data_IF_830764285472
#
_entry.id   IF_830764285472
#
_cell.length_a   1.000
_cell.length_b   1.000
_cell.length_c   1.000
_cell.angle_alpha   90.00
_cell.angle_beta   90.00
_cell.angle_gamma   90.00
#
_symmetry.space_group_name_H-M   'P 1'
#
loop_
_entity.id
_entity.type
_entity.pdbx_description
1 polymer ?
#
# COMPACT_ATOMS: atom_id res chain seq x y z
N UNK A 1 11.09 8.11 -7.70
CA UNK A 1 9.97 9.01 -7.83
C UNK A 1 10.97 10.39 -7.41
N UNK A 2 11.44 10.36 -6.43
CA UNK A 2 12.74 11.62 -6.05
C UNK A 2 13.80 12.28 -7.25
N UNK A 3 13.97 11.46 -7.97
CA UNK A 3 15.05 11.67 -9.24
C UNK A 3 14.04 12.26 -10.19
N UNK A 4 12.99 11.84 -10.49
CA UNK A 4 11.94 12.23 -11.25
C UNK A 4 11.06 13.27 -11.61
N UNK A 5 10.47 13.39 -10.05
CA UNK A 5 9.92 14.25 -9.84
C UNK A 5 10.70 15.09 -8.11
N UNK A 6 11.40 15.83 -8.50
CA UNK A 6 12.18 16.63 -7.31
C UNK A 6 11.38 17.65 -6.61
N UNK A 7 9.84 18.29 -7.00
CA UNK A 7 9.52 19.18 -6.43
C UNK A 7 8.03 18.44 -5.60
N UNK A 8 7.80 16.76 -5.60
CA UNK A 8 6.47 16.22 -5.21
C UNK A 8 6.53 15.98 -3.67
N UNK A 9 5.86 16.46 -3.19
CA UNK A 9 5.32 16.35 -1.70
C UNK A 9 4.12 14.78 -1.26
N UNK A 10 3.60 15.11 -0.17
CA UNK A 10 2.62 14.38 0.26
C UNK A 10 1.85 14.16 -1.04
N UNK A 11 1.22 15.34 -1.14
CA UNK A 11 -0.12 15.65 -1.92
C UNK A 11 0.01 15.00 -3.23
N UNK A 12 1.16 15.23 -3.80
CA UNK A 12 1.15 14.36 -5.36
C UNK A 12 0.70 12.76 -5.20
N UNK A 13 1.70 12.32 -3.74
CA UNK A 13 2.01 11.02 -3.69
C UNK A 13 0.57 9.97 -3.54
N UNK A 14 -0.71 11.09 -2.67
CA UNK A 14 -1.94 10.61 -1.95
C UNK A 14 -2.42 10.97 -3.16
N UNK A 15 -2.64 11.91 -4.10
CA UNK A 15 -3.18 11.83 -5.42
C UNK A 15 -3.08 10.42 -6.67
N UNK A 16 -1.31 10.16 -6.51
CA UNK A 16 -1.20 8.89 -7.32
C UNK A 16 -1.92 7.37 -6.66
N UNK A 17 -1.57 7.62 -4.98
CA UNK A 17 -2.47 6.45 -4.25
C UNK A 17 -4.01 6.49 -4.74
N UNK A 18 -4.30 7.55 -5.05
CA UNK A 18 -6.17 7.42 -5.56
C UNK A 18 -6.20 7.14 -6.96
N UNK A 19 -5.31 7.58 -7.71
CA UNK A 19 -5.39 6.97 -8.97
C UNK A 19 -4.98 5.64 -9.19
N UNK A 20 -4.48 4.55 -8.75
CA UNK A 20 -4.52 3.59 -8.58
C UNK A 20 -5.42 2.85 -7.95
N UNK A 21 -6.07 3.28 -6.87
CA UNK A 21 -6.88 3.08 -6.45
C UNK A 21 -8.43 2.56 -7.13
N UNK A 22 -8.59 3.97 -8.02
CA UNK A 22 -9.67 4.19 -9.03
C UNK A 22 -9.16 3.28 -10.26
N UNK A 23 -7.90 2.64 -10.53
CA UNK A 23 -7.72 1.80 -11.87
C UNK A 23 -8.02 0.12 -11.29
N UNK A 24 -7.61 0.09 -9.95
CA UNK A 24 -8.10 -1.10 -9.53
C UNK A 24 -9.80 -1.23 -9.08
N UNK A 25 -10.28 -0.08 -8.62
CA UNK A 25 -11.94 -0.28 -9.03
C UNK A 25 -12.69 -0.42 -10.29
N UNK A 26 -12.00 0.15 -11.23
CA UNK A 26 -12.71 -0.06 -12.91
C UNK A 26 -12.16 -1.56 -13.12
N UNK A 27 -11.20 -2.07 -12.92
CA UNK A 27 -10.93 -3.51 -13.60
C UNK A 27 -11.56 -5.02 -12.68
N UNK A 28 -11.63 -4.30 -11.13
CA UNK A 28 -12.85 -4.98 -10.28
C UNK A 28 -14.40 -4.85 -10.59
N UNK A 29 -14.66 -3.75 -11.19
CA UNK A 29 -16.07 -3.69 -11.92
C UNK A 29 -15.94 -4.83 -13.33
N UNK A 30 -15.15 -5.09 -14.03
CA UNK A 30 -15.14 -5.86 -14.89
C UNK A 30 -14.84 -7.55 -14.53
N UNK A 31 -15.15 -7.63 -13.10
CA UNK A 31 -14.40 -8.88 -12.74
C UNK A 31 -12.75 -9.31 -13.05
N UNK A 32 -12.16 -8.38 -13.19
CA UNK A 32 -10.58 -8.77 -13.76
C UNK A 32 -9.69 -8.74 -12.40
N UNK A 33 -9.09 -9.87 -11.98
CA UNK A 33 -8.21 -9.85 -10.98
C UNK A 33 -6.68 -9.29 -11.52
N UNK A 34 -5.92 -8.42 -10.95
CA UNK A 34 -4.66 -8.10 -10.94
C UNK A 34 -3.82 -9.07 -11.25
N UNK A 35 -3.57 -9.66 -10.13
CA UNK A 35 -2.89 -10.89 -9.16
C UNK A 35 -1.66 -9.88 -8.96
N UNK A 36 -0.90 -9.83 -9.99
CA UNK A 36 0.76 -9.26 -9.59
C UNK A 36 1.00 -8.05 -9.31
N UNK A 37 -0.23 -7.37 -8.97
CA UNK A 37 0.03 -5.84 -8.38
C UNK A 37 1.31 -5.26 -7.92
N UNK A 38 2.41 -4.96 -8.18
CA UNK A 38 3.60 -4.42 -7.74
C UNK A 38 3.97 -3.17 -8.28
N UNK A 39 5.45 -2.46 -7.95
CA UNK A 39 5.28 -1.36 -8.31
C UNK A 39 6.13 -1.26 -9.88
N UNK A 40 6.84 -2.22 -10.31
CA UNK A 40 7.10 -2.45 -11.31
C UNK A 40 5.74 -2.25 -12.60
N UNK A 41 4.87 -2.46 -12.28
CA UNK A 41 4.16 -2.92 -13.08
C UNK A 41 3.04 -1.30 -13.45
N UNK A 42 3.40 -0.70 -12.66
CA UNK A 42 2.84 0.48 -12.60
C UNK A 42 3.37 2.15 -12.80
N UNK A 43 2.86 2.66 -14.11
CA UNK A 43 3.92 3.70 -14.46
C UNK A 43 3.21 5.11 -14.09
N UNK A 44 3.83 5.99 -13.81
CA UNK A 44 3.03 6.99 -13.10
C UNK A 44 3.95 8.24 -13.77
N UNK A 45 3.19 8.94 -14.76
CA UNK A 45 3.42 9.97 -16.01
C UNK A 45 3.31 11.30 -14.75
N UNK A 46 2.56 11.57 -14.04
CA UNK A 46 1.83 12.58 -13.58
C UNK A 46 1.23 11.98 -12.38
N UNK A 47 0.87 13.23 -11.11
CA UNK A 47 0.30 12.87 -10.07
C UNK A 47 -1.29 12.42 -10.06
N UNK A 48 -1.87 13.02 -11.50
CA UNK A 48 -3.24 12.63 -11.93
C UNK A 48 -3.26 11.31 -12.79
N UNK A 49 -2.14 11.06 -13.51
CA UNK A 49 -2.32 9.96 -14.52
C UNK A 49 -1.03 8.74 -14.22
N UNK A 50 -1.74 7.41 -14.02
CA UNK A 50 -1.30 6.40 -14.19
C UNK A 50 -1.65 5.47 -14.79
N UNK A 51 -0.71 4.14 -15.24
CA UNK A 51 -0.73 3.57 -15.99
C UNK A 51 -0.75 1.91 -15.30
N UNK A 52 -1.51 0.76 -15.72
CA UNK A 52 -1.10 -0.56 -15.63
C UNK A 52 -0.16 -0.78 -16.65
N UNK A 53 1.18 -1.84 -16.63
CA UNK A 53 1.68 -2.88 -17.75
C UNK A 53 2.03 -4.23 -17.29
N UNK A 54 2.10 -4.77 -17.91
CA UNK A 54 2.63 -6.40 -18.11
C UNK A 54 0.90 -6.92 -17.51
N UNK A 55 -0.09 -6.83 -18.17
CA UNK A 55 -1.89 -6.92 -18.11
C UNK A 55 -2.20 -8.48 -18.83
N UNK A 56 -0.81 -8.83 -19.59
CA UNK A 56 -1.54 -9.88 -19.84
C UNK A 56 -1.40 -10.98 -19.38
N UNK A 57 -0.74 -10.76 -18.00
CA UNK A 57 -0.69 -11.62 -16.34
C UNK A 57 -2.00 -11.39 -16.29
N UNK A 58 -3.17 -10.82 -16.22
CA UNK A 58 -3.89 -10.53 -15.60
C UNK A 58 -5.03 -11.63 -15.41
N UNK A 59 -5.39 -12.03 -14.28
CA UNK A 59 -6.69 -13.13 -13.77
C UNK A 59 -8.07 -12.36 -14.52
N UNK A 60 -8.10 -13.85 -15.69
CA UNK A 60 -9.84 -13.13 -15.73
C UNK A 60 -10.57 -15.02 -15.90
N UNK A 61 -11.52 -15.16 -15.34
CA UNK A 61 -12.54 -15.49 -15.36
C UNK A 61 -12.05 -16.89 -14.29
N UNK A 62 -11.83 -18.07 -15.28
CA UNK A 62 -10.37 -19.34 -14.56
C UNK A 62 -9.34 -19.33 -14.92
N UNK A 63 -8.58 -18.55 -15.99
CA UNK A 63 -7.56 -18.58 -16.20
C UNK A 63 -6.38 -17.81 -15.26
N UNK A 64 -6.03 -18.36 -14.24
CA UNK A 64 -5.04 -17.89 -13.08
C UNK A 64 -4.18 -16.68 -13.37
N UNK A 65 -3.78 -15.74 -12.59
CA UNK A 65 -2.31 -15.10 -13.10
C UNK A 65 -1.43 -15.66 -12.52
N UNK A 66 -0.09 -16.14 -13.45
CA UNK A 66 0.71 -17.43 -13.24
C UNK A 66 1.92 -16.69 -12.35
N UNK A 67 2.11 -15.24 -12.36
CA UNK A 67 2.70 -14.92 -11.37
C UNK A 67 2.72 -13.62 -10.34
N UNK A 68 3.61 -13.30 -9.43
CA UNK A 68 3.58 -12.48 -8.23
C UNK A 68 4.51 -12.59 -7.24
N UNK A 69 4.77 -11.55 -6.71
CA UNK A 69 5.89 -11.08 -5.93
C UNK A 69 5.03 -11.45 -3.85
N UNK A 70 6.17 -11.99 -3.12
CA UNK A 70 5.65 -12.47 -1.57
C UNK A 70 5.12 -11.35 -1.14
N UNK A 71 6.06 -9.99 -1.48
CA UNK A 71 5.52 -8.89 -0.65
C UNK A 71 4.26 -8.16 -0.90
N UNK A 72 3.55 -8.75 -2.30
CA UNK A 72 2.37 -8.05 -2.64
C UNK A 72 1.39 -9.14 -2.46
N UNK A 73 1.42 -10.61 -2.05
CA UNK A 73 0.98 -11.58 -2.24
C UNK A 73 0.32 -11.89 -0.50
N UNK A 74 -1.22 -11.98 -0.13
CA UNK A 74 -1.30 -12.22 0.96
C UNK A 74 -0.64 -13.33 1.70
N UNK A 75 -0.55 -13.35 3.26
CA UNK A 75 -0.03 -14.70 3.88
C UNK A 75 -0.21 -16.25 3.58
N UNK A 76 -1.23 -15.91 3.43
CA UNK A 76 -2.37 -17.01 3.37
C UNK A 76 -1.83 -18.30 1.82
N UNK A 77 -1.11 -17.36 0.53
CA UNK A 77 -1.25 -18.07 -0.30
C UNK A 77 0.31 -17.96 -0.33
N UNK A 78 1.49 -17.68 0.19
CA UNK A 78 2.89 -17.59 0.33
C UNK A 78 2.96 -19.29 0.34
N UNK A 79 3.54 -19.77 -0.93
CA UNK A 79 3.99 -20.91 -0.83
C UNK A 79 3.48 -22.02 -1.90
N UNK A 80 2.07 -21.45 -2.03
CA UNK A 80 1.53 -21.96 -3.59
C UNK A 80 2.23 -21.50 -4.61
N UNK A 81 1.81 -22.56 -5.80
CA UNK A 81 2.48 -21.89 -7.40
C UNK A 81 1.08 -20.88 -7.77
N UNK A 82 1.26 -19.64 -8.39
CA UNK A 82 0.55 -19.03 -8.61
C UNK A 82 -0.85 -19.21 -9.97
N UNK A 83 -0.20 -20.42 -10.39
CA UNK A 83 -0.49 -20.88 -11.52
C UNK A 83 -1.68 -22.27 -11.24
N UNK A 84 -1.79 -22.78 -10.00
CA UNK A 84 -2.71 -23.44 -9.48
C UNK A 84 -3.86 -23.07 -8.49
N UNK A 85 -3.98 -21.81 -8.27
CA UNK A 85 -4.99 -21.38 -7.63
C UNK A 85 -5.60 -19.62 -8.08
N UNK A 86 -6.97 -19.72 -7.97
CA UNK A 86 -7.72 -18.22 -8.33
C UNK A 86 -7.41 -17.30 -7.49
N UNK A 87 -7.11 -16.12 -7.54
CA UNK A 87 -7.10 -14.87 -6.56
C UNK A 87 -8.21 -14.33 -6.27
N UNK A 88 -8.45 -13.57 -5.76
CA UNK A 88 -9.73 -12.80 -5.51
C UNK A 88 -9.66 -11.79 -5.12
N UNK A 89 -10.37 -10.68 -5.48
CA UNK A 89 -10.47 -9.04 -5.08
C UNK A 89 -9.72 -8.85 -3.78
N UNK A 90 -9.77 -9.28 -2.28
CA UNK A 90 -9.26 -9.68 -1.28
C UNK A 90 -7.81 -9.70 -2.03
N UNK A 91 -7.19 -10.79 -2.38
CA UNK A 91 -5.77 -10.43 -2.50
C UNK A 91 -5.09 -9.30 -3.41
N UNK A 92 -6.01 -8.27 -4.29
CA UNK A 92 -5.74 -7.18 -4.99
C UNK A 92 -5.76 -6.06 -3.61
N UNK A 93 -6.70 -5.93 -3.20
CA UNK A 93 -7.10 -5.33 -1.80
C UNK A 93 -5.99 -5.47 -1.08
N UNK A 94 -4.87 -6.13 -1.00
CA UNK A 94 -3.94 -6.69 0.61
C UNK A 94 -2.88 -5.96 -0.49
N UNK A 95 -2.39 -5.96 -1.68
CA UNK A 95 -1.47 -5.67 -2.78
C UNK A 95 -1.56 -4.41 -2.90
N UNK A 96 -2.95 -3.77 -3.31
CA UNK A 96 -3.01 -1.68 -3.21
C UNK A 96 -2.77 -1.68 -1.80
N UNK A 97 -3.24 -1.91 -0.63
CA UNK A 97 -2.83 -1.48 0.47
C UNK A 97 -1.22 -1.30 0.88
N UNK A 98 -0.24 -2.72 0.28
CA UNK A 98 0.78 -2.47 0.54
C UNK A 98 1.29 -1.56 -0.50
N UNK A 99 1.10 -1.41 -1.55
CA UNK A 99 1.09 0.12 -2.36
C UNK A 99 0.77 1.60 -1.80
N UNK A 100 -0.21 1.41 -1.53
CA UNK A 100 -0.68 2.65 -1.09
C UNK A 100 -0.03 2.73 0.46
N UNK A 101 0.65 1.91 1.11
CA UNK A 101 1.56 2.16 2.19
C UNK A 101 3.16 2.48 1.74
N UNK A 102 3.19 1.98 1.02
CA UNK A 102 4.67 2.45 0.42
C UNK A 102 4.75 4.11 -0.28
N UNK A 103 3.65 4.40 -0.90
CA UNK A 103 3.56 5.73 -1.02
C UNK A 103 3.72 6.75 0.11
N UNK A 104 2.61 6.08 1.28
CA UNK A 104 2.75 6.93 2.23
C UNK A 104 4.15 7.23 3.64
N UNK A 105 4.56 5.96 3.54
CA UNK A 105 5.92 5.70 4.09
C UNK A 105 7.11 5.58 3.03
N UNK A 106 7.35 6.52 2.19
CA UNK A 106 7.81 6.14 0.65
C UNK A 106 9.34 5.23 0.75
N UNK A 107 8.96 4.26 -0.03
CA UNK A 107 10.13 3.21 0.05
C UNK A 107 9.47 1.74 1.27
N UNK A 108 8.96 1.66 2.06
CA UNK A 108 9.39 0.95 2.91
C UNK A 108 8.26 0.38 2.68
N UNK A 109 8.29 -1.46 2.49
CA UNK A 109 7.16 -1.90 3.16
C UNK A 109 6.64 -2.14 4.34
N UNK A 110 5.53 -2.65 4.53
CA UNK A 110 4.78 -2.55 5.50
C UNK A 110 5.14 -3.62 7.41
N UNK A 111 6.09 -4.26 6.42
CA UNK A 111 6.60 -5.54 7.59
C UNK A 111 8.51 -5.22 7.33
N UNK A 112 8.61 -4.09 7.25
CA UNK A 112 10.13 -3.15 7.36
C UNK A 112 10.28 -3.14 8.57
N UNK A 113 10.86 -3.82 9.17
CA UNK A 113 11.22 -3.87 10.88
C UNK A 113 13.04 -4.09 11.50
N UNK A 114 12.80 -3.46 12.83
CA UNK A 114 14.25 -2.69 13.32
C UNK A 114 15.05 -4.12 14.08
N UNK A 115 14.16 -5.28 13.79
CA UNK A 115 14.46 -6.63 14.67
C UNK A 115 15.58 -7.39 13.36
N UNK A 116 15.69 -7.52 12.32
CA UNK A 116 16.31 -7.95 11.26
C UNK A 116 15.17 -8.82 11.16
N UNK A 117 15.90 -10.17 10.35
CA UNK A 117 14.84 -10.88 9.22
C UNK A 117 14.62 -10.52 7.51
N UNK A 118 14.15 -11.15 6.76
CA UNK A 118 13.63 -10.72 5.28
C UNK A 118 12.06 -10.60 6.04
N UNK A 119 11.97 -9.84 4.67
CA UNK A 119 10.31 -9.00 4.68
C UNK A 119 9.50 -10.58 4.80
N UNK A 120 9.88 -11.14 3.66
CA UNK A 120 9.21 -11.89 3.84
C UNK A 120 9.07 -13.54 5.28
N UNK A 121 9.62 -13.22 5.61
CA UNK A 121 9.83 -13.69 7.10
C UNK A 121 9.17 -13.03 7.94
N UNK A 122 8.93 -11.67 7.91
CA UNK A 122 8.46 -10.80 8.68
C UNK A 122 7.07 -10.39 8.69
N UNK A 123 6.47 -10.94 7.20
CA UNK A 123 5.27 -11.02 7.00
C UNK A 123 4.56 -11.68 7.75
N UNK A 124 4.03 -11.64 8.95
CA UNK A 124 3.43 -11.92 9.82
C UNK A 124 2.95 -10.78 10.51
N UNK A 125 1.44 -11.28 11.25
CA UNK A 125 0.21 -9.82 11.53
C UNK A 125 0.96 -9.22 12.90
N UNK A 126 1.74 -10.18 13.69
CA UNK A 126 2.82 -9.65 15.02
C UNK A 126 3.75 -8.98 14.87
N UNK A 127 4.16 -8.94 13.95
CA UNK A 127 5.39 -8.12 13.03
C UNK A 127 5.36 -7.22 12.48
N UNK A 128 4.08 -6.79 12.33
CA UNK A 128 3.41 -5.21 11.66
C UNK A 128 4.20 -3.82 12.53
N UNK A 129 5.11 -3.31 12.14
CA UNK A 129 6.67 -2.95 13.30
C UNK A 129 5.64 -1.12 13.88
N UNK A 130 4.12 -0.50 13.02
CA UNK A 130 3.54 0.19 13.57
C UNK A 130 2.75 0.44 14.95
N UNK A 131 2.71 1.27 15.58
CA UNK A 131 1.64 1.14 16.95
C UNK A 131 0.49 1.97 16.56
N UNK A 132 -0.58 0.56 16.77
CA UNK A 132 -2.24 0.35 15.90
C UNK A 132 -3.06 0.90 17.07
N UNK A 133 -2.79 0.44 18.42
CA UNK A 133 -3.18 1.21 19.80
C UNK A 133 -2.53 1.93 21.08
N UNK A 134 -3.39 2.37 21.91
CA UNK A 134 -2.02 2.89 22.61
C UNK A 134 -1.15 1.76 23.55
N UNK A 135 -1.24 0.65 23.80
CA UNK A 135 -0.28 -0.43 24.24
C UNK A 135 0.47 -1.08 23.26
N UNK A 136 0.50 -0.38 21.83
CA UNK A 136 1.03 -1.34 20.81
C UNK A 136 2.73 -0.65 20.95
N UNK A 137 3.32 -1.72 20.58
CA UNK A 137 4.78 -1.82 20.72
C UNK A 137 4.95 -1.19 19.04
N UNK A 138 6.20 -0.48 18.86
CA UNK A 138 6.68 0.29 17.70
C UNK A 138 8.56 -0.39 17.76
N UNK A 139 8.06 -1.23 16.28
CA UNK A 139 9.58 -1.60 16.21
C UNK A 139 9.41 -1.50 14.35
N UNK A 140 9.23 -0.38 14.07
CA UNK A 140 9.34 0.79 12.79
C UNK A 140 11.05 0.60 12.48
N UNK A 141 11.38 0.57 11.35
CA UNK A 141 13.07 0.78 11.21
C UNK A 141 13.51 2.21 11.22
N UNK A 142 14.96 2.60 11.58
CA UNK A 142 15.52 3.51 12.35
C UNK A 142 15.14 4.50 11.05
N UNK A 143 15.46 6.00 11.60
CA UNK A 143 14.93 6.76 10.45
C UNK A 143 13.67 7.80 11.28
N UNK A 144 12.83 8.44 10.30
CA UNK A 144 11.82 9.15 9.77
C UNK A 144 10.63 8.49 10.11
N UNK A 145 10.33 7.23 10.21
CA UNK A 145 9.38 6.35 9.37
C UNK A 145 8.43 6.24 10.67
N UNK A 146 8.90 6.30 11.92
CA UNK A 146 7.87 6.53 13.31
C UNK A 146 7.34 7.70 12.91
N UNK A 147 8.06 8.56 12.70
CA UNK A 147 7.54 10.10 12.40
C UNK A 147 6.42 10.21 11.67
N UNK A 148 6.78 9.86 10.50
CA UNK A 148 5.43 9.75 8.69
C UNK A 148 4.66 9.08 9.95
N UNK A 149 4.80 8.00 10.55
CA UNK A 149 3.53 7.36 10.69
C UNK A 149 2.58 7.89 11.82
N UNK A 150 3.44 8.99 13.04
CA UNK A 150 2.31 9.49 13.68
C UNK A 150 1.91 10.67 12.94
N UNK A 151 2.10 11.22 11.99
CA UNK A 151 1.05 12.11 11.10
C UNK A 151 0.75 11.61 10.11
N UNK A 152 0.20 10.47 9.45
CA UNK A 152 -0.70 9.94 8.88
C UNK A 152 -2.44 9.57 10.07
N UNK A 153 -3.32 10.17 8.94
CA UNK A 153 -4.64 10.28 9.27
C UNK A 153 -5.07 9.24 10.49
N UNK A 154 -5.65 9.08 11.14
CA UNK A 154 -6.29 8.12 12.20
C UNK A 154 -6.54 7.41 11.10
N UNK A 155 -8.25 7.57 10.23
CA UNK A 155 -8.82 6.48 9.40
C UNK A 155 -7.51 5.88 8.26
N UNK A 156 -6.28 6.21 7.75
CA UNK A 156 -5.57 6.06 7.03
C UNK A 156 -4.94 4.99 8.06
N UNK A 157 -4.44 4.79 9.26
CA UNK A 157 -3.67 4.46 10.01
C UNK A 157 -4.56 2.98 10.44
N UNK A 158 -5.91 3.12 10.37
CA UNK A 158 -7.04 2.11 11.06
C UNK A 158 -6.66 0.83 10.01
N UNK A 159 -7.08 1.48 8.62
CA UNK A 159 -6.65 0.67 7.18
C UNK A 159 -5.46 -0.11 7.80
N UNK A 160 -4.25 0.29 7.53
CA UNK A 160 -3.25 -0.60 7.59
C UNK A 160 -2.97 -1.24 8.76
N UNK A 161 -3.94 -1.02 9.94
CA UNK A 161 -3.84 -1.56 11.31
C UNK A 161 -4.63 -3.27 10.51
N UNK A 162 -5.98 -2.60 10.19
CA UNK A 162 -6.81 -3.44 10.05
C UNK A 162 -6.29 -4.64 8.94
N UNK A 163 -5.89 -4.44 7.97
CA UNK A 163 -5.09 -5.21 7.17
C UNK A 163 -3.70 -5.75 7.37
N UNK A 164 -2.80 -5.40 8.11
CA UNK A 164 -1.23 -5.58 8.21
C UNK A 164 -1.41 -6.17 9.83
N UNK A 165 -1.50 -5.63 10.86
CA UNK A 165 -1.79 -5.95 12.36
C UNK A 165 -2.70 -7.05 12.64
N UNK A 166 -4.02 -6.79 12.00
CA UNK A 166 -5.22 -7.88 12.69
C UNK A 166 -5.04 -8.94 11.58
N UNK A 167 -5.18 -8.90 10.13
CA UNK A 167 -5.33 -9.71 8.90
C UNK A 167 -6.48 -9.43 8.54
N UNK A 168 -7.48 -8.49 8.88
CA UNK A 168 -8.56 -8.02 8.34
C UNK A 168 -8.82 -8.14 6.97
N UNK A 169 -9.78 -8.50 6.52
CA UNK A 169 -10.32 -8.46 5.39
C UNK A 169 -11.22 -6.79 4.95
N UNK A 170 -10.83 -5.63 4.06
CA UNK A 170 -11.32 -4.64 4.18
C UNK A 170 -11.70 -4.24 2.92
N UNK A 171 -13.24 -3.32 2.97
CA UNK A 171 -13.61 -3.31 1.47
C UNK A 171 -12.48 -1.81 0.50
N UNK A 172 -12.49 -1.96 -0.72
CA UNK A 172 -11.93 -1.08 -1.77
C UNK A 172 -12.31 0.30 -1.23
N UNK A 173 -13.59 0.57 -1.10
CA UNK A 173 -13.93 1.71 -0.87
C UNK A 173 -13.26 2.22 0.59
N UNK A 174 -13.12 1.36 1.55
CA UNK A 174 -12.62 2.20 2.52
C UNK A 174 -11.11 2.57 2.78
N UNK A 175 -10.63 2.19 1.55
CA UNK A 175 -8.65 2.92 1.32
C UNK A 175 -9.48 3.91 0.50
N UNK A 176 -10.10 3.97 -0.85
CA UNK A 176 -10.21 4.90 -1.59
C UNK A 176 -10.66 6.37 -0.35
N UNK A 177 -12.08 6.06 0.50
CA UNK A 177 -12.68 7.12 0.97
C UNK A 177 -10.99 7.42 2.20
N UNK A 178 -10.54 6.89 2.74
CA UNK A 178 -9.61 7.37 3.43
C UNK A 178 -8.32 7.82 2.91
N UNK A 179 -8.40 7.73 1.78
CA UNK A 179 -7.54 8.48 0.72
C UNK A 179 -7.90 10.56 0.36
N UNK A 180 -9.21 10.23 -0.16
CA UNK A 180 -9.54 11.36 -0.40
C UNK A 180 -9.73 11.88 0.77
N UNK A 181 -10.24 12.10 1.79
CA UNK A 181 -10.33 12.39 3.26
C UNK A 181 -8.65 12.85 3.65
N UNK A 182 -7.62 12.02 3.06
CA UNK A 182 -6.43 12.68 3.53
C UNK A 182 -5.83 13.74 2.34
N UNK A 183 -6.65 14.03 1.33
CA UNK A 183 -6.25 14.54 0.09
C UNK A 183 -6.86 16.34 0.58
N UNK A 184 -8.25 16.24 0.71
CA UNK A 184 -8.79 17.08 1.49
C UNK A 184 -7.89 17.76 2.44
N UNK A 185 -7.43 17.02 3.86
CA UNK A 185 -6.55 17.69 5.02
C UNK A 185 -5.52 18.38 4.32
N UNK A 186 -4.99 17.69 3.17
CA UNK A 186 -3.38 18.14 2.72
C UNK A 186 -3.95 19.54 2.54
N UNK A 187 -5.29 19.82 1.23
CA UNK A 187 -5.37 21.01 0.60
C UNK A 187 -6.12 21.99 1.00
N UNK A 188 -6.49 21.92 2.66
CA UNK A 188 -6.98 22.56 3.01
C UNK A 188 -5.79 22.99 4.23
N UNK A 189 -4.60 22.80 4.57
CA UNK A 189 -3.09 22.72 4.73
C UNK A 189 -3.54 22.54 6.54
N UNK A 190 -4.46 21.23 6.75
CA UNK A 190 -5.08 20.13 7.98
C UNK A 190 -3.65 19.93 8.57
N UNK A 191 -2.77 18.97 7.40
CA UNK A 191 -1.64 18.22 7.60
C UNK A 191 -0.76 19.22 6.64
N UNK A 192 0.57 18.47 7.37
CA UNK A 192 1.78 19.16 6.98
C UNK A 192 1.85 18.68 5.62
N UNK A 193 2.42 19.31 4.38
CA UNK A 193 2.84 18.59 2.92
C UNK A 193 4.57 18.38 2.82
N UNK A 194 5.50 18.91 3.94
CA UNK A 194 6.60 19.00 4.10
C UNK A 194 6.92 18.06 5.22
N UNK A 195 7.95 17.69 5.14
CA UNK A 195 8.70 17.03 6.45
C UNK A 195 9.32 18.23 6.98
N UNK A 196 8.84 18.81 8.00
CA UNK A 196 9.50 20.18 8.81
C UNK A 196 10.87 19.48 9.42
N UNK A 197 12.04 19.57 9.01
CA UNK A 197 13.21 18.81 10.00
C UNK A 197 13.17 20.22 11.35
N UNK A 198 12.84 19.40 12.40
CA UNK A 198 12.87 19.77 13.88
C UNK A 198 14.19 20.36 13.78
N UNK A 199 14.48 22.10 13.52
CA UNK A 199 15.39 22.45 14.38
C UNK A 199 15.57 22.11 15.66
N UNK A 200 16.48 21.37 16.29
CA UNK A 200 16.83 21.46 17.78
C UNK A 200 17.51 22.49 17.91
#
# INVERSE_FOLDING_TARGET
FKNKFPNWNRIHLTKVALNIIKMVQDLHEYNIIIGDMNPNNILVQDENTVFMIDTDSFQIEEYPCSVGFNLYTRKINHGKRYDEYLRTKDDDIFALATLVFQLMLPGKPPYSYSGGGTEKENMKPENFPYKCDKSGYNNAPDGQWVYIWSHLPFKLKEIFCQVFRKNLKIELNSIKNAIEDYIYQLEQGHQTLEKKKKTF
#
